data_IF_892020997775
#
_entry.id   IF_892020997775
#
_cell.length_a   1.000
_cell.length_b   1.000
_cell.length_c   1.000
_cell.angle_alpha   90.00
_cell.angle_beta   90.00
_cell.angle_gamma   90.00
#
_symmetry.space_group_name_H-M   'P 1'
#
loop_
_entity.id
_entity.type
_entity.pdbx_description
1 polymer ?
#
# COMPACT_ATOMS: atom_id res chain seq x y z
N UNK A 1 -32.46 -100.24 -55.33
CA UNK A 1 -31.44 -100.33 -53.76
C UNK A 1 -30.31 -99.51 -54.30
N UNK A 2 -29.93 -98.50 -54.19
CA UNK A 2 -29.98 -97.70 -52.66
C UNK A 2 -29.06 -98.27 -51.63
N UNK A 3 -28.15 -97.83 -51.76
CA UNK A 3 -27.42 -96.29 -50.81
C UNK A 3 -26.28 -96.87 -50.32
N UNK A 4 -24.97 -96.00 -50.34
CA UNK A 4 -24.82 -94.32 -50.41
C UNK A 4 -23.17 -93.90 -50.20
N UNK A 5 -22.80 -93.31 -51.10
CA UNK A 5 -21.71 -92.57 -50.75
C UNK A 5 -21.77 -91.83 -50.72
N UNK A 6 -20.62 -90.58 -49.77
CA UNK A 6 -20.29 -88.65 -49.59
C UNK A 6 -21.16 -88.37 -48.37
N UNK A 7 -20.90 -87.58 -47.56
CA UNK A 7 -20.14 -86.37 -47.31
C UNK A 7 -19.88 -86.19 -45.93
N UNK A 8 -19.10 -85.18 -46.14
CA UNK A 8 -17.68 -85.01 -45.54
C UNK A 8 -18.14 -83.97 -44.19
N UNK A 9 -17.42 -84.32 -42.82
CA UNK A 9 -17.11 -83.49 -41.88
C UNK A 9 -17.47 -81.83 -41.82
N UNK A 10 -18.30 -81.49 -40.47
CA UNK A 10 -19.09 -79.91 -40.17
C UNK A 10 -18.19 -79.79 -38.70
N UNK A 11 -16.76 -80.49 -38.33
CA UNK A 11 -16.11 -80.33 -37.38
C UNK A 11 -15.15 -78.66 -37.90
N UNK A 12 -14.60 -78.39 -38.70
CA UNK A 12 -13.67 -77.19 -39.30
C UNK A 12 -14.75 -75.86 -39.04
N UNK A 13 -16.00 -75.82 -39.33
CA UNK A 13 -16.55 -74.50 -39.77
C UNK A 13 -16.72 -74.07 -38.34
N UNK A 14 -16.63 -74.64 -37.30
CA UNK A 14 -17.65 -74.73 -35.85
C UNK A 14 -15.92 -73.30 -35.37
N UNK A 15 -14.76 -74.21 -35.44
CA UNK A 15 -13.42 -73.85 -34.91
C UNK A 15 -13.32 -72.36 -35.95
N UNK A 16 -13.92 -71.89 -36.94
CA UNK A 16 -13.43 -71.01 -38.13
C UNK A 16 -13.96 -69.93 -37.19
N UNK A 17 -15.43 -70.19 -36.76
CA UNK A 17 -16.04 -69.12 -36.46
C UNK A 17 -15.91 -68.81 -35.27
N UNK A 18 -15.14 -69.29 -33.88
CA UNK A 18 -14.89 -69.38 -32.76
C UNK A 18 -13.57 -68.17 -33.42
N UNK A 19 -12.69 -68.54 -34.01
CA UNK A 19 -11.24 -67.58 -34.19
C UNK A 19 -11.55 -66.08 -34.79
N UNK A 20 -12.34 -66.34 -36.03
CA UNK A 20 -13.06 -64.90 -36.28
C UNK A 20 -13.56 -63.93 -35.12
N UNK A 21 -14.72 -65.12 -34.31
CA UNK A 21 -15.25 -64.00 -33.11
C UNK A 21 -13.71 -63.54 -32.94
N UNK A 22 -12.79 -64.34 -31.90
CA UNK A 22 -11.92 -63.92 -31.21
C UNK A 22 -11.23 -62.84 -32.02
N UNK A 23 -10.78 -62.33 -33.19
CA UNK A 23 -10.37 -61.74 -33.96
C UNK A 23 -10.91 -60.34 -33.63
N UNK A 24 -12.28 -60.42 -34.45
CA UNK A 24 -13.24 -59.44 -34.18
C UNK A 24 -13.17 -58.83 -32.85
N UNK A 25 -13.54 -59.56 -31.57
CA UNK A 25 -13.26 -58.96 -30.52
C UNK A 25 -11.82 -58.51 -30.46
N UNK A 26 -10.99 -58.33 -30.43
CA UNK A 26 -9.59 -57.72 -30.19
C UNK A 26 -9.78 -56.78 -31.01
N UNK A 27 -10.35 -56.70 -32.18
CA UNK A 27 -10.33 -55.26 -33.61
C UNK A 27 -11.30 -54.23 -32.42
N UNK A 28 -12.66 -55.11 -31.87
CA UNK A 28 -13.54 -53.87 -30.75
C UNK A 28 -12.52 -53.26 -29.75
N UNK A 29 -11.70 -54.10 -29.21
CA UNK A 29 -10.98 -53.39 -28.12
C UNK A 29 -10.17 -52.85 -28.49
N UNK A 30 -9.40 -52.71 -29.57
CA UNK A 30 -8.31 -52.01 -30.27
C UNK A 30 -8.93 -50.66 -30.59
N UNK A 31 -10.54 -50.64 -31.24
CA UNK A 31 -11.18 -49.15 -31.65
C UNK A 31 -11.95 -48.99 -30.41
N UNK A 32 -12.32 -49.75 -29.02
CA UNK A 32 -12.67 -48.66 -28.40
C UNK A 32 -11.65 -47.93 -27.43
N UNK A 33 -10.28 -48.53 -27.35
CA UNK A 33 -9.06 -47.61 -26.71
C UNK A 33 -8.63 -46.47 -27.78
N UNK A 34 -8.63 -46.90 -29.03
CA UNK A 34 -8.28 -45.48 -29.86
C UNK A 34 -9.43 -44.70 -29.92
N UNK A 35 -10.94 -44.66 -29.66
CA UNK A 35 -11.77 -43.90 -29.79
C UNK A 35 -12.18 -43.29 -27.61
N UNK A 36 -11.47 -43.84 -26.78
CA UNK A 36 -11.03 -43.19 -25.80
C UNK A 36 -10.50 -42.54 -25.76
N UNK A 37 -9.46 -42.59 -26.10
CA UNK A 37 -7.86 -41.46 -26.46
C UNK A 37 -8.56 -40.83 -27.49
N UNK A 38 -9.44 -40.66 -28.42
CA UNK A 38 -9.88 -39.76 -29.22
C UNK A 38 -11.14 -39.32 -28.29
N UNK A 39 -11.75 -39.45 -27.28
CA UNK A 39 -12.40 -39.25 -26.55
C UNK A 39 -11.62 -37.89 -25.62
N UNK A 40 -10.67 -38.45 -24.77
CA UNK A 40 -9.75 -37.74 -23.95
C UNK A 40 -8.94 -36.73 -24.67
N UNK A 41 -8.28 -36.78 -25.80
CA UNK A 41 -8.21 -35.62 -27.08
C UNK A 41 -9.26 -34.48 -27.10
N UNK A 42 -10.25 -34.96 -27.43
CA UNK A 42 -11.21 -34.15 -27.30
C UNK A 42 -12.07 -33.24 -26.02
N UNK A 43 -11.72 -33.86 -25.12
CA UNK A 43 -11.69 -32.96 -23.70
C UNK A 43 -11.01 -32.07 -23.56
N UNK A 44 -9.86 -32.41 -23.73
CA UNK A 44 -8.48 -31.42 -23.93
C UNK A 44 -8.83 -30.16 -25.21
N UNK A 45 -9.28 -30.72 -26.26
CA UNK A 45 -9.29 -29.56 -26.88
C UNK A 45 -10.37 -28.27 -27.37
N UNK A 46 -11.88 -28.93 -26.68
CA UNK A 46 -13.28 -28.00 -26.37
C UNK A 46 -12.83 -27.46 -24.91
N UNK A 47 -12.59 -27.56 -23.73
CA UNK A 47 -12.54 -26.74 -22.52
C UNK A 47 -11.04 -25.85 -22.06
N UNK A 48 -10.49 -25.62 -23.35
CA UNK A 48 -9.55 -24.12 -23.67
C UNK A 48 -10.24 -23.28 -23.71
N UNK A 49 -11.74 -22.93 -23.38
CA UNK A 49 -11.94 -21.66 -23.70
C UNK A 49 -11.90 -21.26 -22.15
N UNK A 50 -11.31 -20.07 -21.92
CA UNK A 50 -10.77 -19.80 -20.41
C UNK A 50 -12.55 -19.13 -20.14
N UNK A 51 -13.15 -19.28 -18.86
CA UNK A 51 -14.56 -19.37 -18.94
C UNK A 51 -14.57 -17.33 -19.06
N UNK A 52 -15.27 -16.83 -19.58
CA UNK A 52 -15.26 -15.39 -19.66
C UNK A 52 -16.57 -15.10 -18.85
N UNK A 53 -16.07 -15.37 -17.32
CA UNK A 53 -17.06 -14.86 -16.13
C UNK A 53 -18.41 -13.39 -16.91
N UNK A 54 -18.99 -13.58 -16.78
CA UNK A 54 -19.63 -12.39 -17.17
C UNK A 54 -19.66 -11.74 -16.68
N UNK A 55 -19.45 -10.17 -16.95
CA UNK A 55 -18.61 -8.88 -16.95
C UNK A 55 -18.85 -8.62 -15.04
N UNK A 56 -20.30 -8.45 -14.72
CA UNK A 56 -20.79 -8.51 -12.99
C UNK A 56 -20.53 -9.71 -12.80
N UNK A 57 -19.51 -10.59 -12.88
CA UNK A 57 -18.92 -11.12 -11.20
C UNK A 57 -17.26 -11.17 -11.68
N UNK A 58 -17.08 -10.35 -11.90
CA UNK A 58 -15.47 -9.72 -11.49
C UNK A 58 -14.93 -9.01 -10.31
N UNK A 59 -14.07 -9.96 -10.24
CA UNK A 59 -14.14 -9.29 -8.58
C UNK A 59 -13.60 -7.63 -8.42
N UNK A 60 -13.54 -6.86 -9.89
CA UNK A 60 -13.21 -5.42 -9.64
C UNK A 60 -14.39 -5.07 -9.03
N UNK A 61 -16.05 -5.70 -8.82
CA UNK A 61 -16.64 -4.90 -8.46
C UNK A 61 -17.05 -5.21 -7.19
N UNK A 62 -16.02 -5.29 -6.34
CA UNK A 62 -15.82 -5.20 -4.59
C UNK A 62 -15.62 -3.44 -4.65
N UNK A 63 -16.69 -3.10 -3.91
CA UNK A 63 -16.47 -1.06 -3.08
C UNK A 63 -14.95 -1.13 -2.97
N UNK A 64 -14.45 -2.35 -2.29
CA UNK A 64 -13.15 -1.84 -1.30
C UNK A 64 -11.79 -1.88 -2.64
N UNK A 65 -12.24 -2.40 -3.96
CA UNK A 65 -11.49 -2.28 -4.93
C UNK A 65 -11.44 -0.88 -5.64
N UNK A 66 -12.80 -0.25 -5.34
CA UNK A 66 -12.78 1.37 -6.22
C UNK A 66 -12.11 2.03 -5.38
N UNK A 67 -12.09 1.44 -3.66
CA UNK A 67 -11.44 2.64 -2.74
C UNK A 67 -9.91 2.35 -2.79
N UNK A 68 -9.41 0.95 -3.28
CA UNK A 68 -8.22 0.52 -2.98
C UNK A 68 -7.39 1.32 -4.11
N UNK A 69 -8.17 1.61 -5.21
CA UNK A 69 -7.95 2.95 -6.13
C UNK A 69 -7.63 4.12 -6.45
N UNK A 70 -8.59 4.51 -5.87
CA UNK A 70 -8.86 5.67 -5.36
C UNK A 70 -7.74 6.69 -4.46
N UNK A 71 -7.62 5.82 -3.22
CA UNK A 71 -6.39 5.72 -2.16
C UNK A 71 -5.17 5.40 -2.36
N UNK A 72 -5.09 4.64 -3.74
CA UNK A 72 -3.47 4.33 -4.48
C UNK A 72 -3.15 5.73 -5.44
N UNK A 73 -3.70 6.46 -5.98
CA UNK A 73 -3.75 7.37 -6.75
C UNK A 73 -2.46 8.61 -6.38
N UNK A 74 -1.45 8.52 -7.21
CA UNK A 74 -0.48 9.75 -7.10
C UNK A 74 -1.33 11.42 -7.22
N UNK A 75 -2.58 11.38 -7.77
CA UNK A 75 -3.29 12.84 -7.51
C UNK A 75 -4.01 13.03 -6.89
N UNK A 76 -4.28 11.86 -5.52
CA UNK A 76 -5.07 12.16 -4.55
C UNK A 76 -4.12 13.73 -3.64
N UNK A 77 -5.34 14.36 -3.11
CA UNK A 77 -5.37 15.76 -2.88
C UNK A 77 -4.72 16.24 -1.59
N UNK A 78 -3.49 14.92 -0.95
CA UNK A 78 -2.90 15.30 -0.03
C UNK A 78 -2.13 15.94 0.40
N UNK A 79 -1.40 16.71 -1.14
CA UNK A 79 -0.55 18.29 -0.58
C UNK A 79 1.03 16.72 -0.97
N UNK A 80 0.77 15.67 -0.75
CA UNK A 80 2.11 14.62 -1.18
C UNK A 80 3.15 15.18 -1.65
N UNK A 81 2.95 15.95 -2.55
CA UNK A 81 4.15 16.54 -4.07
C UNK A 81 4.20 17.09 -3.12
N UNK A 82 4.09 18.38 -2.46
CA UNK A 82 5.00 19.37 -1.58
C UNK A 82 6.31 19.07 -1.07
N UNK A 83 6.04 17.46 -0.54
CA UNK A 83 6.96 17.07 0.49
C UNK A 83 8.15 16.36 -0.22
N UNK A 84 9.44 16.37 0.44
CA UNK A 84 10.41 15.65 -0.02
C UNK A 84 10.82 14.58 0.59
N UNK A 85 10.67 14.57 2.33
CA UNK A 85 10.65 13.53 2.90
C UNK A 85 11.99 13.79 3.60
N UNK A 86 13.11 14.81 3.55
CA UNK A 86 14.29 14.91 4.02
C UNK A 86 15.57 15.39 2.55
N UNK A 87 14.80 14.33 1.42
CA UNK A 87 15.48 14.19 -0.33
C UNK A 87 16.37 15.35 -0.39
N UNK A 88 15.67 16.47 -0.05
CA UNK A 88 16.24 18.26 -0.64
C UNK A 88 17.32 18.19 0.22
N UNK A 89 17.20 18.26 1.57
CA UNK A 89 18.56 18.29 2.44
C UNK A 89 19.30 17.32 2.37
N UNK A 90 19.00 16.17 2.13
CA UNK A 90 20.20 15.12 1.81
C UNK A 90 20.73 15.45 0.90
N UNK A 91 20.44 15.57 -0.53
CA UNK A 91 21.01 16.27 -1.81
C UNK A 91 21.93 17.30 -1.32
N UNK A 92 21.28 18.99 -0.79
CA UNK A 92 22.21 20.05 -0.13
C UNK A 92 23.37 19.41 0.41
N UNK A 93 23.16 18.68 1.31
CA UNK A 93 24.48 18.42 2.39
C UNK A 93 25.41 17.11 1.79
N UNK A 94 25.46 16.48 0.79
CA UNK A 94 25.77 16.14 0.36
C UNK A 94 26.45 16.23 -1.20
N UNK A 95 26.17 17.59 -1.90
CA UNK A 95 26.83 18.20 -2.76
C UNK A 95 28.37 18.27 -2.05
N UNK A 96 29.29 17.63 -2.66
CA UNK A 96 30.62 17.89 -2.34
C UNK A 96 30.87 19.28 -2.16
N UNK A 97 31.48 19.43 -0.97
CA UNK A 97 31.67 20.94 -0.39
C UNK A 97 32.93 21.26 -1.45
N UNK A 98 32.51 22.78 -1.92
CA UNK A 98 34.12 22.92 -2.71
C UNK A 98 34.95 23.33 -1.73
N UNK A 99 36.40 23.26 -1.52
CA UNK A 99 37.28 23.31 -0.84
C UNK A 99 37.49 24.20 0.26
N UNK A 100 36.63 24.01 1.55
CA UNK A 100 36.54 24.84 2.61
C UNK A 100 38.36 24.66 2.89
N UNK A 101 39.24 25.76 2.87
CA UNK A 101 40.29 26.41 3.00
C UNK A 101 40.66 26.73 4.47
N UNK A 102 40.56 24.98 5.44
CA UNK A 102 40.70 24.97 6.81
C UNK A 102 42.14 24.54 6.69
N UNK A 103 42.96 25.15 7.57
CA UNK A 103 44.58 25.37 8.02
C UNK A 103 44.85 23.91 8.24
N UNK A 104 43.93 22.69 8.74
CA UNK A 104 43.75 21.74 10.19
C UNK A 104 44.21 20.53 8.64
N UNK A 105 45.64 19.73 9.03
CA UNK A 105 45.71 18.69 8.08
C UNK A 105 44.45 17.29 8.23
N UNK A 106 43.60 17.50 7.11
CA UNK A 106 42.80 16.47 6.45
C UNK A 106 43.25 15.06 6.54
N UNK A 107 42.60 13.64 7.56
CA UNK A 107 43.38 12.41 6.88
C UNK A 107 43.01 11.87 5.67
N UNK A 108 43.50 10.67 5.09
CA UNK A 108 43.25 10.45 3.91
C UNK A 108 41.82 10.37 3.41
N UNK A 109 41.69 11.32 2.10
CA UNK A 109 40.39 11.36 1.57
C UNK A 109 39.97 10.43 0.61
N UNK A 110 39.16 9.40 0.98
CA UNK A 110 37.79 8.74 0.30
C UNK A 110 36.84 9.33 0.20
N UNK A 111 36.82 10.08 -1.03
CA UNK A 111 35.99 11.05 -1.32
C UNK A 111 34.24 9.83 -0.95
N UNK A 112 33.46 10.86 -0.27
CA UNK A 112 32.11 9.66 -0.22
C UNK A 112 31.68 9.66 -1.40
N UNK A 113 30.88 8.63 -1.77
CA UNK A 113 30.07 8.63 -3.16
C UNK A 113 29.03 9.50 -2.94
N UNK A 114 29.11 9.92 -4.33
CA UNK A 114 28.02 11.01 -4.39
C UNK A 114 26.03 10.70 -4.15
N UNK A 115 25.54 11.70 -3.40
CA UNK A 115 24.44 11.35 -3.43
C UNK A 115 23.61 10.64 -4.38
N UNK A 116 22.78 9.12 -3.76
CA UNK A 116 22.20 8.16 -4.78
C UNK A 116 20.94 8.22 -3.97
N UNK A 117 20.01 8.27 -4.66
CA UNK A 117 18.36 7.67 -4.21
C UNK A 117 18.10 6.30 -3.88
N UNK A 118 19.28 5.45 -4.71
CA UNK A 118 19.18 3.62 -4.46
C UNK A 118 19.73 3.69 -2.90
N UNK A 119 20.46 4.85 -2.36
CA UNK A 119 20.74 4.64 -0.89
C UNK A 119 19.83 5.16 -0.18
N UNK A 120 19.55 6.76 -0.31
CA UNK A 120 18.50 7.53 0.33
C UNK A 120 17.00 6.34 0.20
N UNK A 121 16.79 5.82 -0.23
CA UNK A 121 14.83 4.80 -0.57
C UNK A 121 15.09 4.12 0.48
N UNK A 122 16.02 2.87 1.06
CA UNK A 122 15.83 2.39 2.42
C UNK A 122 16.09 2.64 3.50
N UNK A 123 16.48 3.77 3.42
CA UNK A 123 16.82 4.68 4.40
C UNK A 123 15.36 5.08 4.99
N UNK A 124 14.98 6.00 4.13
CA UNK A 124 13.54 6.77 4.22
C UNK A 124 12.36 5.69 4.29
N UNK A 125 12.51 4.62 3.52
CA UNK A 125 11.27 3.84 3.87
C UNK A 125 11.09 3.01 5.11
N UNK A 126 12.43 2.37 5.44
CA UNK A 126 12.62 2.02 6.69
C UNK A 126 12.38 2.78 8.12
N UNK A 127 12.79 3.91 8.06
CA UNK A 127 12.40 5.43 8.60
C UNK A 127 10.87 5.32 8.86
N UNK A 128 10.64 5.71 7.90
CA UNK A 128 8.97 5.82 7.49
C UNK A 128 7.84 4.58 8.18
N UNK A 129 8.29 3.38 7.83
CA UNK A 129 7.92 2.24 8.24
C UNK A 129 7.47 2.05 9.86
N UNK A 130 9.02 2.22 9.83
CA UNK A 130 8.80 2.17 11.68
C UNK A 130 8.50 3.15 12.91
N UNK A 131 8.40 4.36 11.85
CA UNK A 131 7.63 5.55 12.86
C UNK A 131 6.07 5.96 12.48
N UNK A 132 5.69 5.12 11.38
CA UNK A 132 4.04 5.61 11.27
C UNK A 132 3.22 3.90 10.58
N UNK A 133 4.06 2.88 10.26
CA UNK A 133 3.40 1.94 9.85
C UNK A 133 2.35 1.18 11.68
N UNK A 134 2.85 0.83 12.55
CA UNK A 134 2.35 0.51 13.41
C UNK A 134 1.50 1.50 13.91
N UNK A 135 1.33 2.90 13.85
CA UNK A 135 -0.23 3.62 14.03
C UNK A 135 -1.51 3.05 12.56
N UNK A 136 -0.87 3.25 11.72
CA UNK A 136 -1.42 2.93 10.58
C UNK A 136 -2.34 1.04 10.59
N UNK A 137 -1.51 0.23 11.30
CA UNK A 137 -1.93 -1.12 11.48
C UNK A 137 -2.92 -1.29 13.10
N UNK A 138 -2.52 0.14 13.80
CA UNK A 138 -3.40 -0.37 15.03
C UNK A 138 -4.76 0.42 14.63
N UNK A 139 -4.81 1.76 14.01
CA UNK A 139 -5.49 2.49 13.52
C UNK A 139 -6.84 1.84 12.56
N UNK A 140 -6.40 0.66 11.71
CA UNK A 140 -6.68 -0.33 11.07
C UNK A 140 -7.69 -1.26 11.79
N UNK A 141 -7.25 -1.89 12.52
CA UNK A 141 -7.41 -2.93 13.36
C UNK A 141 -8.60 -2.53 14.69
N UNK A 142 -8.44 -1.52 14.92
CA UNK A 142 -9.45 -0.60 16.04
C UNK A 142 -9.62 0.91 15.43
N UNK A 143 -9.91 0.97 14.65
CA UNK A 143 -10.61 2.33 14.71
C UNK A 143 -11.09 3.65 15.59
N UNK A 144 -11.64 2.70 16.43
CA UNK A 144 -12.42 3.43 17.92
C UNK A 144 -11.02 4.58 18.37
N UNK A 145 -9.94 3.43 18.47
CA UNK A 145 -8.56 4.20 18.86
C UNK A 145 -8.22 5.33 18.32
N UNK A 146 -9.05 6.12 17.73
CA UNK A 146 -8.39 6.87 16.54
C UNK A 146 -7.91 8.10 16.83
N UNK A 147 -8.66 8.93 17.84
CA UNK A 147 -8.27 10.05 19.15
C UNK A 147 -7.16 9.87 19.64
N UNK A 148 -6.86 8.53 20.46
CA UNK A 148 -5.58 8.30 21.16
C UNK A 148 -4.51 8.17 20.18
N UNK A 149 -4.50 7.09 19.17
CA UNK A 149 -3.08 7.18 18.34
C UNK A 149 -2.96 8.27 17.47
N UNK A 150 -4.14 8.93 17.42
CA UNK A 150 -3.43 10.49 16.85
C UNK A 150 -2.53 11.45 17.36
N UNK A 151 -3.18 11.26 19.23
CA UNK A 151 -2.14 12.24 20.34
C UNK A 151 -1.19 11.91 20.32
N UNK A 152 -1.02 10.46 20.73
CA UNK A 152 0.35 9.31 20.53
C UNK A 152 1.49 9.59 19.77
N UNK A 153 0.90 9.79 18.72
CA UNK A 153 1.87 9.98 17.36
C UNK A 153 2.47 11.91 17.53
N UNK A 154 1.30 12.59 18.01
CA UNK A 154 1.81 13.93 18.14
C UNK A 154 2.75 14.13 19.46
N UNK A 155 2.69 13.36 19.90
CA UNK A 155 3.61 13.64 21.28
C UNK A 155 4.93 12.19 20.75
N UNK A 156 5.02 11.92 19.89
CA UNK A 156 6.33 11.22 19.28
C UNK A 156 7.04 11.98 18.75
N UNK A 157 6.62 12.94 17.69
CA UNK A 157 6.99 13.20 16.25
C UNK A 157 7.95 14.48 16.92
N UNK A 158 9.04 14.25 16.97
CA UNK A 158 10.07 15.58 17.45
C UNK A 158 10.16 16.00 16.39
N UNK A 159 10.16 15.83 14.73
CA UNK A 159 10.61 16.51 14.00
C UNK A 159 9.88 17.57 13.65
N UNK A 160 9.56 19.18 14.07
CA UNK A 160 8.43 19.87 13.45
C UNK A 160 7.95 19.77 11.90
N UNK A 161 9.02 20.10 10.93
CA UNK A 161 8.47 19.72 9.95
C UNK A 161 7.85 18.47 9.35
N UNK A 162 8.50 17.34 10.14
CA UNK A 162 7.31 16.06 9.47
C UNK A 162 6.14 16.05 10.66
N UNK A 163 5.94 16.55 11.29
CA UNK A 163 4.75 16.83 12.21
C UNK A 163 4.09 17.33 11.28
N UNK A 164 4.06 18.72 11.09
CA UNK A 164 3.14 19.89 10.17
C UNK A 164 2.87 19.01 8.77
N UNK A 165 4.27 18.45 7.97
CA UNK A 165 3.58 17.41 6.89
C UNK A 165 2.52 16.44 6.82
N UNK A 166 3.11 15.60 8.08
CA UNK A 166 1.73 14.53 8.52
C UNK A 166 0.25 15.16 9.07
N UNK A 167 0.25 16.26 9.38
CA UNK A 167 -0.80 16.93 9.97
C UNK A 167 -1.53 17.39 8.73
N UNK A 168 -0.96 18.12 7.79
CA UNK A 168 -1.23 18.71 6.75
C UNK A 168 -2.24 17.70 5.40
N UNK A 169 -1.35 16.18 5.52
CA UNK A 169 -1.78 15.72 4.97
C UNK A 169 -3.13 14.90 5.36
N UNK A 170 -2.80 14.75 6.48
CA UNK A 170 -4.22 14.07 7.47
C UNK A 170 -5.12 14.69 7.16
N UNK A 171 -5.12 16.43 7.73
CA UNK A 171 -6.62 17.31 7.77
C UNK A 171 -6.79 17.07 6.16
N UNK A 172 -6.22 17.01 5.09
CA UNK A 172 -6.33 16.95 3.83
C UNK A 172 -7.30 15.26 3.28
N UNK A 173 -6.67 14.40 4.21
CA UNK A 173 -7.51 13.24 3.89
C UNK A 173 -8.69 13.23 4.73
N UNK A 174 -8.51 13.91 5.90
CA UNK A 174 -10.62 14.07 6.30
C UNK A 174 -11.04 14.55 5.80
N UNK A 175 -10.48 16.33 4.77
CA UNK A 175 -11.32 16.86 4.25
C UNK A 175 -11.79 16.18 2.84
N UNK A 176 -11.30 15.36 2.14
CA UNK A 176 -11.61 14.47 0.93
C UNK A 176 -12.98 13.23 1.79
N UNK A 177 -12.92 13.44 3.15
CA UNK A 177 -13.43 12.03 3.24
C UNK A 177 -15.18 12.48 3.77
N UNK A 178 -14.64 13.63 4.34
CA UNK A 178 -15.85 14.33 4.61
C UNK A 178 -17.01 15.08 3.19
N UNK A 179 -15.85 15.04 2.06
CA UNK A 179 -16.72 15.90 1.01
C UNK A 179 -17.02 14.90 -0.22
N UNK A 180 -16.28 13.63 -0.29
CA UNK A 180 -16.24 12.58 -1.37
C UNK A 180 -16.57 10.97 -0.68
N UNK A 181 -15.44 10.36 0.09
CA UNK A 181 -15.27 9.32 0.24
C UNK A 181 -16.53 8.90 0.94
N UNK A 182 -17.08 9.74 1.99
CA UNK A 182 -18.26 9.68 2.69
C UNK A 182 -19.42 9.16 2.17
N UNK A 183 -19.82 10.20 0.99
CA UNK A 183 -21.10 9.56 -0.12
C UNK A 183 -21.02 8.52 -0.69
N UNK A 184 -19.63 7.75 -1.02
CA UNK A 184 -19.34 6.97 -1.64
C UNK A 184 -19.99 5.33 -1.01
N UNK A 185 -19.87 5.34 0.39
CA UNK A 185 -20.57 4.00 0.82
C UNK A 185 -21.83 3.60 0.92
N UNK A 186 -22.42 2.69 0.79
CA UNK A 186 -23.39 2.15 1.05
C UNK A 186 -23.91 2.52 2.20
N UNK A 187 -25.87 3.57 1.63
CA UNK A 187 -26.20 3.85 3.27
C UNK A 187 -26.87 2.81 3.68
N UNK A 188 -26.77 2.82 5.08
CA UNK A 188 -27.23 1.99 5.65
C UNK A 188 -26.36 0.71 6.38
N UNK A 189 -25.09 0.78 5.24
CA UNK A 189 -24.21 -0.75 6.02
C UNK A 189 -23.62 0.05 6.88
N UNK A 190 -23.38 -1.12 7.68
CA UNK A 190 -22.26 -0.90 8.91
C UNK A 190 -21.09 -0.06 9.01
N UNK A 191 -20.74 -0.13 7.67
CA UNK A 191 -19.13 0.02 7.79
C UNK A 191 -19.43 1.95 7.77
N UNK A 192 -20.87 2.37 6.92
CA UNK A 192 -21.08 3.91 6.94
C UNK A 192 -21.37 4.39 8.34
N UNK A 193 -22.04 3.53 9.01
CA UNK A 193 -22.34 3.52 10.70
C UNK A 193 -20.97 3.00 11.48
N UNK A 194 -20.42 2.88 11.11
CA UNK A 194 -18.66 2.42 11.81
C UNK A 194 -18.23 3.76 11.60
N UNK A 195 -18.09 4.46 10.27
CA UNK A 195 -17.51 5.63 9.71
C UNK A 195 -18.19 6.83 10.27
N UNK A 196 -19.25 7.08 10.35
CA UNK A 196 -19.72 8.39 10.92
C UNK A 196 -19.65 8.23 12.50
N UNK A 197 -19.46 7.06 13.34
CA UNK A 197 -19.66 7.07 14.66
C UNK A 197 -18.24 7.34 14.83
N UNK A 198 -16.91 7.10 13.70
CA UNK A 198 -15.75 7.45 14.46
C UNK A 198 -15.42 8.75 13.80
N UNK A 199 -15.70 9.08 12.76
CA UNK A 199 -14.64 9.93 11.91
C UNK A 199 -15.24 11.56 12.19
N UNK A 200 -16.72 11.46 12.62
CA UNK A 200 -17.55 12.49 13.07
C UNK A 200 -17.32 13.66 14.35
N UNK A 201 -17.17 12.60 15.40
CA UNK A 201 -17.09 13.06 16.64
C UNK A 201 -15.52 13.42 16.64
N UNK A 202 -14.30 12.99 15.54
CA UNK A 202 -13.03 13.20 15.36
C UNK A 202 -13.36 14.60 14.66
N UNK A 203 -13.74 14.59 13.88
CA UNK A 203 -13.78 15.86 12.98
C UNK A 203 -14.18 17.03 13.83
N UNK A 204 -15.03 16.70 14.82
CA UNK A 204 -15.72 17.79 15.70
C UNK A 204 -14.67 17.96 16.71
N UNK A 205 -13.79 17.28 17.39
CA UNK A 205 -13.04 17.69 18.22
C UNK A 205 -11.67 18.40 17.14
N UNK A 206 -11.65 18.62 15.84
CA UNK A 206 -10.31 18.90 15.40
C UNK A 206 -11.26 20.45 15.24
N UNK A 207 -12.47 20.91 14.75
CA UNK A 207 -12.92 22.29 14.49
C UNK A 207 -13.24 23.20 15.97
N UNK A 208 -13.50 22.45 17.17
CA UNK A 208 -13.31 22.99 18.23
C UNK A 208 -11.85 23.91 18.76
N UNK A 209 -11.08 23.29 18.43
CA UNK A 209 -9.57 23.23 18.76
C UNK A 209 -8.90 24.61 17.09
N UNK A 210 -9.60 24.59 16.18
CA UNK A 210 -9.53 26.03 15.65
C UNK A 210 -10.34 27.03 15.91
N UNK A 211 -12.03 27.19 16.58
CA UNK A 211 -12.39 27.54 17.48
C UNK A 211 -11.35 28.59 18.31
N UNK A 212 -10.80 27.82 19.45
CA UNK A 212 -10.00 28.38 20.75
C UNK A 212 -9.15 29.74 20.30
N UNK A 213 -8.40 29.45 19.05
CA UNK A 213 -7.70 29.87 18.58
C UNK A 213 -7.44 31.12 17.99
N UNK A 214 -9.10 31.52 17.52
CA UNK A 214 -9.29 32.64 17.34
C UNK A 214 -10.02 33.28 17.64
N UNK A 215 -10.56 33.17 19.15
CA UNK A 215 -10.96 33.65 20.11
C UNK A 215 -10.03 34.57 21.48
N UNK A 216 -8.60 34.27 21.20
CA UNK A 216 -7.70 34.64 21.64
C UNK A 216 -7.11 36.10 20.80
N UNK A 217 -7.84 36.50 20.14
CA UNK A 217 -7.36 37.81 19.56
C UNK A 217 -8.88 39.13 19.90
N UNK A 218 -9.31 38.95 20.55
CA UNK A 218 -10.34 40.25 21.24
C UNK A 218 -10.49 39.88 22.81
N UNK A 219 -9.81 41.00 23.49
CA UNK A 219 -9.92 41.89 24.58
C UNK A 219 -11.00 41.31 25.65
N UNK A 220 -10.64 40.70 26.60
CA UNK A 220 -11.16 41.10 28.50
C UNK A 220 -10.49 40.44 29.44
N UNK A 221 -10.34 41.87 30.15
CA UNK A 221 -10.16 41.36 31.36
C UNK A 221 -11.26 40.95 31.72
N UNK A 222 -11.47 39.92 32.48
CA UNK A 222 -12.55 39.44 33.63
C UNK A 222 -11.74 39.09 34.92
N UNK A 223 -11.86 38.97 36.34
CA UNK A 223 -11.37 38.43 37.34
C UNK A 223 -11.94 37.01 37.39
N UNK A 224 -11.58 35.70 37.80
CA UNK A 224 -11.41 34.46 38.57
C UNK A 224 -11.90 33.13 38.12
N UNK A 225 -11.12 33.00 37.22
CA UNK A 225 -10.35 31.25 36.94
C UNK A 225 -9.03 31.52 36.75
N UNK A 226 -7.98 30.26 37.72
CA UNK A 226 -6.77 29.88 37.27
C UNK A 226 -6.46 28.61 35.82
N UNK A 227 -6.75 29.99 34.95
CA UNK A 227 -5.72 29.32 33.81
C UNK A 227 -4.51 29.83 33.81
N UNK A 228 -3.98 28.66 34.43
CA UNK A 228 -2.17 28.59 34.26
C UNK A 228 -2.30 28.44 32.65
N UNK A 229 -1.32 29.83 32.65
CA UNK A 229 -1.17 30.15 31.05
C UNK A 229 -0.37 29.54 29.98
N UNK A 230 -0.53 28.16 29.91
CA UNK A 230 -0.10 27.50 28.59
C UNK A 230 -1.59 26.85 28.41
N UNK A 231 -1.62 27.31 26.67
CA UNK A 231 -2.77 26.64 26.00
C UNK A 231 -2.95 25.31 26.10
N UNK A 232 -4.21 25.09 26.72
CA UNK A 232 -4.08 23.32 26.19
C UNK A 232 -3.73 22.86 25.37
N UNK A 233 -2.69 21.72 24.38
CA UNK A 233 -2.75 21.54 23.47
C UNK A 233 -4.20 20.93 22.53
N UNK A 234 -4.15 21.09 21.36
CA UNK A 234 -5.73 20.77 20.43
C UNK A 234 -5.78 18.95 20.68
N UNK A 235 -7.00 18.69 21.15
CA UNK A 235 -7.47 16.94 21.50
C UNK A 235 -7.13 16.45 20.37
N UNK A 236 -7.23 17.05 19.30
CA UNK A 236 -6.79 15.76 17.95
C UNK A 236 -5.97 17.22 17.12
N UNK A 237 -4.85 15.92 16.57
CA UNK A 237 -4.01 16.64 15.37
C UNK A 237 -4.27 16.30 13.97
N UNK A 238 -5.18 15.31 13.68
CA UNK A 238 -5.41 14.90 12.60
C UNK A 238 -4.01 14.45 11.87
N UNK A 239 -3.09 13.69 11.92
CA UNK A 239 -2.10 12.92 11.58
C UNK A 239 -2.23 11.74 10.67
N UNK A 240 -1.65 11.86 9.30
CA UNK A 240 -2.17 10.82 8.14
C UNK A 240 -1.94 9.57 8.91
N UNK A 241 -1.04 8.98 9.52
CA UNK A 241 -1.24 7.37 9.59
C UNK A 241 -2.14 6.71 10.36
N UNK A 242 -2.39 6.95 11.54
CA UNK A 242 -3.57 6.58 12.27
C UNK A 242 -4.94 6.76 11.32
N UNK A 243 -5.57 8.24 10.45
CA UNK A 243 -6.18 8.27 9.60
C UNK A 243 -6.85 7.83 8.62
N UNK A 244 -5.26 7.40 7.82
CA UNK A 244 -5.58 6.49 6.67
C UNK A 244 -5.72 5.17 6.84
N UNK A 245 -5.09 4.54 8.39
CA UNK A 245 -5.59 3.07 8.76
C UNK A 245 -6.84 3.14 8.61
N UNK A 246 -7.61 3.95 9.79
CA UNK A 246 -8.83 4.24 10.01
C UNK A 246 -9.50 4.33 8.70
N UNK A 247 -9.33 4.71 7.78
CA UNK A 247 -10.30 5.39 6.74
C UNK A 247 -9.91 3.97 5.77
N UNK A 248 -8.82 3.27 5.41
CA UNK A 248 -9.43 1.82 5.04
C UNK A 248 -9.62 0.92 5.64
N UNK A 249 -9.80 0.27 6.74
CA UNK A 249 -10.28 -0.10 7.76
C UNK A 249 -12.15 -0.17 7.30
N UNK A 250 -12.67 1.31 7.10
CA UNK A 250 -13.74 2.00 7.24
C UNK A 250 -14.63 2.23 5.60
N UNK A 251 -13.42 1.86 4.69
CA UNK A 251 -14.22 1.32 3.50
C UNK A 251 -13.65 0.15 3.08
N UNK A 252 -13.03 -1.17 3.84
CA UNK A 252 -13.05 -2.46 3.37
C UNK A 252 -12.07 -2.68 2.68
N UNK A 253 -11.53 -1.70 2.67
CA UNK A 253 -9.35 -2.27 1.99
C UNK A 253 -9.11 -3.63 3.01
N UNK A 254 -8.32 -4.51 2.45
CA UNK A 254 -7.85 -5.51 3.55
C UNK A 254 -6.49 -4.41 4.09
N UNK A 255 -6.31 -5.50 5.65
CA UNK A 255 -4.84 -4.83 6.60
C UNK A 255 -3.36 -4.74 5.16
N UNK A 256 -3.63 -5.78 4.76
CA UNK A 256 -2.35 -6.08 4.12
C UNK A 256 -2.25 -5.32 2.49
N UNK A 257 -3.67 -4.34 1.61
CA UNK A 257 -3.39 -3.59 1.20
C UNK A 257 -3.46 -2.51 1.47
N UNK A 258 -3.96 -2.21 2.59
CA UNK A 258 -3.48 -0.45 3.36
C UNK A 258 -2.17 -0.60 3.61
N UNK A 259 -1.34 -1.84 4.18
CA UNK A 259 -0.09 -1.15 4.59
C UNK A 259 0.81 -1.24 3.51
N UNK A 260 0.45 -1.74 2.31
CA UNK A 260 1.55 -2.12 1.00
C UNK A 260 0.95 -0.32 0.60
N UNK A 261 0.11 -0.10 0.53
CA UNK A 261 -0.53 1.35 -0.80
C UNK A 261 -0.34 2.35 -0.01
N UNK A 262 0.17 2.08 1.35
CA UNK A 262 0.63 3.48 2.89
C UNK A 262 1.83 3.47 2.36
N UNK A 263 2.97 2.04 2.42
CA UNK A 263 4.20 2.28 2.00
C UNK A 263 4.56 2.94 0.79
N UNK A 264 3.97 2.31 -0.20
CA UNK A 264 4.04 2.42 -1.63
C UNK A 264 3.72 4.51 -2.26
N UNK A 265 2.75 4.36 -1.13
CA UNK A 265 2.34 6.49 -1.55
C UNK A 265 3.92 7.15 -1.00
N UNK A 266 4.41 6.57 -0.16
CA UNK A 266 5.76 7.24 0.20
C UNK A 266 6.42 7.12 -1.34
N UNK A 267 6.77 6.07 -1.14
CA UNK A 267 7.87 5.48 -2.25
C UNK A 267 7.48 6.10 -3.61
N UNK A 268 6.80 6.62 -3.84
CA UNK A 268 5.77 7.62 -5.39
C UNK A 268 6.10 8.87 -4.93
N UNK A 269 5.61 9.34 -3.44
CA UNK A 269 6.20 10.63 -3.53
C UNK A 269 7.83 10.91 -3.44
N UNK A 270 8.58 10.01 -2.81
CA UNK A 270 10.27 10.50 -2.71
C UNK A 270 10.68 10.58 -4.53
N UNK A 271 9.81 8.94 -5.39
CA UNK A 271 10.18 8.93 -6.48
C UNK A 271 9.96 10.72 -7.38
N UNK A 272 8.86 10.80 -7.16
CA UNK A 272 8.21 12.26 -7.63
C UNK A 272 9.26 13.38 -6.90
N UNK A 273 9.98 13.09 -5.83
CA UNK A 273 10.95 14.34 -5.60
C UNK A 273 12.13 14.80 -6.24
N UNK A 274 12.49 12.87 -6.68
CA UNK A 274 13.76 12.61 -7.02
C UNK A 274 13.79 13.34 -8.59
N UNK A 275 12.42 12.66 -9.44
CA UNK A 275 12.95 13.36 -10.61
C UNK A 275 12.43 15.07 -10.21
N UNK A 276 11.89 15.45 -9.75
CA UNK A 276 12.05 17.29 -9.66
C UNK A 276 13.66 18.02 -9.45
N UNK A 277 13.96 16.50 -8.31
CA UNK A 277 15.48 17.36 -7.92
C UNK A 277 16.32 17.12 -9.26
N UNK A 278 15.65 16.33 -10.40
CA UNK A 278 16.88 16.13 -11.51
C UNK A 278 17.53 14.90 -11.30
N UNK A 279 17.36 13.98 -10.60
CA UNK A 279 18.00 12.80 -10.22
C UNK A 279 17.85 11.95 -11.08
N UNK A 280 16.69 11.67 -11.38
CA UNK A 280 16.63 10.87 -12.80
C UNK A 280 14.96 11.20 -13.90
N UNK A 281 15.22 10.92 -15.14
CA UNK A 281 13.91 11.19 -15.80
C UNK A 281 12.53 10.19 -15.24
N UNK A 282 11.88 10.51 -16.10
CA UNK A 282 9.94 10.14 -15.79
C UNK A 282 10.50 8.37 -16.07
N UNK A 283 11.00 7.67 -16.93
CA UNK A 283 11.18 6.67 -17.69
C UNK A 283 11.91 6.20 -16.16
N UNK A 284 13.10 6.35 -16.04
CA UNK A 284 13.55 5.72 -14.34
C UNK A 284 12.76 5.91 -13.43
N UNK A 285 11.80 6.87 -12.98
CA UNK A 285 10.89 6.36 -12.03
C UNK A 285 10.10 5.41 -12.35
N UNK A 286 9.72 5.31 -13.62
CA UNK A 286 8.68 4.14 -13.56
C UNK A 286 9.17 2.77 -13.30
N UNK A 287 10.26 2.66 -13.82
CA UNK A 287 11.55 1.65 -13.78
C UNK A 287 11.75 1.25 -12.13
N UNK A 288 12.01 2.49 -11.51
CA UNK A 288 12.00 2.27 -9.89
C UNK A 288 11.07 1.67 -9.88
N UNK A 289 9.57 2.43 -9.75
CA UNK A 289 8.62 1.86 -9.22
C UNK A 289 7.61 0.50 -9.74
N UNK A 290 8.04 -0.27 -10.74
CA UNK A 290 8.05 -1.18 -11.44
C UNK A 290 8.87 -2.28 -10.95
N UNK A 291 10.00 -1.75 -10.35
CA UNK A 291 11.07 -2.87 -9.65
C UNK A 291 10.84 -3.65 -8.52
N UNK A 292 11.43 -4.95 -8.80
CA UNK A 292 10.81 -5.83 -7.26
C UNK A 292 11.60 -5.56 -6.55
N UNK A 293 12.79 -4.77 -7.00
CA UNK A 293 13.50 -4.34 -5.51
C UNK A 293 12.05 -3.70 -4.87
N UNK A 294 11.71 -2.50 -4.86
CA UNK A 294 10.70 -1.60 -4.42
C UNK A 294 9.70 -2.45 -3.83
N UNK A 295 9.48 -3.73 -5.03
CA UNK A 295 8.31 -4.38 -3.90
C UNK A 295 8.98 -5.86 -2.75
N UNK A 296 10.09 -6.26 -2.71
CA UNK A 296 10.64 -6.88 -1.92
C UNK A 296 10.91 -5.99 -0.70
N UNK A 297 11.68 -4.74 -0.86
CA UNK A 297 11.95 -3.70 0.05
C UNK A 297 10.34 -2.86 1.29
N UNK A 298 9.13 -3.19 0.33
CA UNK A 298 7.85 -2.84 0.72
C UNK A 298 7.81 -3.92 2.11
N UNK A 299 8.07 -5.24 1.09
CA UNK A 299 6.99 -6.45 1.75
C UNK A 299 8.14 -6.97 3.18
N UNK A 300 9.41 -6.71 3.04
CA UNK A 300 10.30 -6.80 4.20
C UNK A 300 10.05 -5.64 5.14
N UNK A 301 9.54 -4.89 5.07
CA UNK A 301 9.07 -3.53 6.33
C UNK A 301 8.23 -3.96 6.87
N UNK A 302 7.08 -4.32 5.87
CA UNK A 302 5.24 -4.77 6.11
C UNK A 302 5.16 -6.00 7.05
N UNK A 303 6.54 -6.82 6.51
CA UNK A 303 6.81 -8.16 7.83
C UNK A 303 7.36 -7.79 8.82
N UNK A 304 8.22 -7.12 8.99
CA UNK A 304 8.84 -6.46 9.98
C UNK A 304 7.92 -5.99 11.42
N UNK A 305 7.22 -4.91 10.43
CA UNK A 305 6.71 -4.11 11.31
C UNK A 305 5.00 -4.55 11.47
N UNK A 306 4.64 -5.89 11.23
CA UNK A 306 3.37 -6.08 11.25
C UNK A 306 2.44 -5.94 13.04
N UNK A 307 3.74 -6.79 13.75
CA UNK A 307 2.66 -6.75 14.74
C UNK A 307 4.01 -6.11 15.99
N UNK A 308 4.63 -4.61 15.08
CA UNK A 308 4.98 -3.92 16.47
C UNK A 308 3.80 -3.09 16.95
N UNK A 309 4.23 -2.82 17.81
CA UNK A 309 3.43 -2.44 18.99
C UNK A 309 3.38 -0.23 18.57
N UNK A 310 2.43 0.73 19.36
CA UNK A 310 2.65 1.50 19.07
C UNK A 310 3.91 2.22 19.69
N UNK A 311 3.72 1.65 21.21
CA UNK A 311 4.76 2.23 22.08
C UNK A 311 6.09 1.58 21.84
N UNK A 312 6.55 0.82 20.56
CA UNK A 312 7.56 0.39 19.92
C UNK A 312 7.99 0.61 18.81
N UNK A 313 7.00 2.08 18.26
CA UNK A 313 7.47 2.78 17.12
C UNK A 313 8.72 3.03 17.38
N UNK A 314 8.97 4.16 16.90
CA UNK A 314 10.02 4.76 16.59
C UNK A 314 11.20 5.17 15.22
N UNK A 315 12.11 5.65 15.65
CA UNK A 315 13.39 6.18 14.44
C UNK A 315 14.32 5.14 14.41
N UNK A 316 14.51 4.23 13.39
CA UNK A 316 15.31 3.48 13.04
C UNK A 316 16.11 3.88 12.82
N UNK A 317 16.11 5.57 11.83
CA UNK A 317 17.28 5.72 11.24
C UNK A 317 17.42 7.08 11.63
N UNK A 318 18.18 7.65 12.59
CA UNK A 318 17.99 8.95 13.46
C UNK A 318 18.42 9.99 12.48
N UNK A 319 19.31 9.84 11.18
CA UNK A 319 19.74 10.52 10.27
C UNK A 319 19.24 11.23 9.05
N UNK A 320 18.19 10.38 9.11
CA UNK A 320 16.42 11.05 8.47
C UNK A 320 15.70 11.59 8.90
N UNK A 321 15.52 11.43 10.32
CA UNK A 321 14.94 13.18 11.23
C UNK A 321 15.37 14.70 11.29
N UNK A 322 16.92 14.20 11.08
CA UNK A 322 17.62 15.27 10.62
C UNK A 322 17.71 15.89 9.51
N UNK A 323 17.72 15.41 8.43
CA UNK A 323 17.58 15.85 6.60
C UNK A 323 16.34 16.23 7.12
N UNK A 324 15.08 15.32 7.31
CA UNK A 324 13.86 16.52 7.52
C UNK A 324 13.88 17.56 7.74
N UNK A 325 14.47 17.62 9.42
CA UNK A 325 14.26 18.91 9.71
C UNK A 325 15.17 19.57 9.45
N UNK A 326 16.29 20.01 9.04
CA UNK A 326 17.30 20.50 8.16
C UNK A 326 16.69 21.01 7.07
N UNK A 327 15.11 21.16 6.54
CA UNK A 327 14.63 21.77 5.47
C UNK A 327 14.39 23.26 5.35
N UNK A 328 13.98 23.26 6.82
CA UNK A 328 13.90 24.28 6.99
C UNK A 328 14.52 25.68 7.20
N UNK A 329 15.82 25.39 7.54
CA UNK A 329 17.36 26.00 7.18
C UNK A 329 17.99 25.97 5.74
N UNK A 330 17.32 25.35 4.79
CA UNK A 330 17.64 25.32 3.55
C UNK A 330 17.50 26.68 2.81
N UNK A 331 19.01 27.44 2.28
CA UNK A 331 18.99 29.00 1.40
C UNK A 331 18.20 28.35 0.27
N UNK A 332 17.61 27.84 -0.44
CA UNK A 332 17.29 27.18 -1.41
C UNK A 332 15.95 26.65 -1.47
N UNK A 333 15.03 26.60 -1.34
CA UNK A 333 13.66 25.44 -1.28
C UNK A 333 12.81 25.17 -2.72
N UNK A 334 13.03 23.87 -3.49
CA UNK A 334 11.94 23.69 -3.88
C UNK A 334 10.59 22.59 -3.50
N UNK A 335 10.78 21.86 -2.11
CA UNK A 335 9.56 21.88 -1.71
C UNK A 335 9.30 22.41 -0.26
N UNK A 336 7.99 22.15 0.04
CA UNK A 336 7.67 22.42 1.34
C UNK A 336 7.80 21.66 2.13
N UNK A 337 8.79 20.11 2.19
CA UNK A 337 8.82 19.56 2.95
C UNK A 337 7.63 19.05 4.21
#
# INVERSE_FOLDING_TARGET
MSQLQYKTTPLSDAEAIENEIADLERRLAEAKEKQRQAQQQRGIAHDAVIPVSSPSQTILHSPANHFLLLLSDSALPLGSFAFSSGLESYLAHNKSSPSSSSPIPKPPKSKPPPPSFTSFLPLSLSSYASTTLPYVLSAYRDPSQLSWLDDTLDSTIVCTVGRRASVAQGRALLSIWERSLAASLPSGSASADKAAKILKPFSALLRQSSSSSSSSSSSATTAGGASNGWNDPPPVSAHLPPLFGAICALTGLSLEQTAYIYLFSHVKALVSAAVRAGMFGPYQAQKTLASRQVQDMIAAVVEREWNTSVDEAGQSVPVMDLWVGRHEVLYSRIFNS
#
